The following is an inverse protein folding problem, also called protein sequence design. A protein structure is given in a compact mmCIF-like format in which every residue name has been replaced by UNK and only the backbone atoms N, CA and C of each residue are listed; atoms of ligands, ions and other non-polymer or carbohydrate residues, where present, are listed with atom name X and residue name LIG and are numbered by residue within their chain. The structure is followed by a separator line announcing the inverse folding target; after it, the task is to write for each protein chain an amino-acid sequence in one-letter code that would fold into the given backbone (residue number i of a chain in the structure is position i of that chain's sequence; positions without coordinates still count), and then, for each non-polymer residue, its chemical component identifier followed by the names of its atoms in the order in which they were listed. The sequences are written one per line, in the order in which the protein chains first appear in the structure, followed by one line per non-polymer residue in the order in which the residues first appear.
data_IF_348801684991
#
_entry.id   IF_348801684991
#
_cell.length_a   1.000
_cell.length_b   1.000
_cell.length_c   1.000
_cell.angle_alpha   90.00
_cell.angle_beta   90.00
_cell.angle_gamma   90.00
#
_symmetry.space_group_name_H-M   'P 1'
#
loop_
_entity.id
_entity.type
_entity.pdbx_description
1 polymer ?
#
# COMPACT_ATOMS: atom_id res chain seq x y z
N UNK A 1 19.09 13.21 22.54
CA UNK A 1 18.59 12.74 21.79
C UNK A 1 17.51 13.21 21.82
N UNK A 2 17.23 13.43 20.59
CA UNK A 2 16.17 14.68 19.93
C UNK A 2 15.34 14.18 18.79
N UNK A 3 13.87 13.91 19.46
CA UNK A 3 12.95 14.02 18.49
C UNK A 3 12.74 15.27 17.76
N UNK A 4 12.43 14.89 16.53
CA UNK A 4 11.58 15.80 15.54
C UNK A 4 10.18 15.26 15.36
N UNK A 5 9.26 16.39 15.90
CA UNK A 5 7.74 16.17 14.97
C UNK A 5 7.30 16.93 14.45
N UNK A 6 6.60 16.87 13.60
CA UNK A 6 6.19 17.62 11.84
C UNK A 6 3.98 16.85 12.18
N UNK A 7 3.46 17.84 11.64
CA UNK A 7 2.15 17.78 11.21
C UNK A 7 2.06 18.32 10.07
N UNK A 8 0.96 17.50 9.00
CA UNK A 8 0.43 17.62 7.95
C UNK A 8 -1.11 17.65 8.34
N UNK A 9 -1.83 18.23 7.52
CA UNK A 9 -3.10 18.66 7.34
C UNK A 9 -3.81 18.52 6.36
N UNK A 10 -4.98 18.08 5.54
CA UNK A 10 -5.79 18.34 4.93
C UNK A 10 -7.56 18.26 4.81
N UNK A 11 -8.43 18.98 4.66
CA UNK A 11 -10.32 18.72 4.80
C UNK A 11 -10.31 17.77 3.56
N UNK A 12 -11.06 16.83 3.84
CA UNK A 12 -11.89 15.44 2.83
C UNK A 12 -13.50 15.80 3.44
N UNK A 13 -13.62 15.83 2.16
CA UNK A 13 -15.36 15.92 1.74
C UNK A 13 -15.98 15.00 2.06
N UNK A 14 -15.36 14.55 3.16
CA UNK A 14 -16.45 12.75 3.51
C UNK A 14 -16.40 13.01 5.26
N UNK A 15 -17.36 12.42 5.96
CA UNK A 15 -17.40 11.99 6.96
C UNK A 15 -16.28 11.36 8.02
N UNK A 16 -15.92 12.16 9.04
CA UNK A 16 -14.87 11.90 9.80
C UNK A 16 -14.77 10.11 9.86
N UNK A 17 -15.88 9.49 10.32
CA UNK A 17 -15.89 7.75 10.94
C UNK A 17 -15.89 7.48 9.23
N UNK A 18 -16.17 7.55 8.34
CA UNK A 18 -15.63 7.02 7.26
C UNK A 18 -14.17 7.33 6.79
N UNK A 19 -13.92 8.52 6.82
CA UNK A 19 -12.21 8.82 6.82
C UNK A 19 -12.07 7.40 7.67
N UNK A 20 -12.01 7.34 9.13
CA UNK A 20 -11.64 6.56 9.86
C UNK A 20 -11.24 5.67 9.45
N UNK A 21 -12.60 4.83 9.05
CA UNK A 21 -13.05 3.38 8.68
C UNK A 21 -11.86 2.71 7.84
N UNK A 22 -11.64 3.74 6.43
CA UNK A 22 -10.89 3.55 5.09
C UNK A 22 -9.29 3.33 6.01
N UNK A 23 -8.97 4.23 6.65
CA UNK A 23 -7.60 4.08 7.53
C UNK A 23 -7.48 3.13 8.00
N UNK A 24 -7.95 2.70 9.04
CA UNK A 24 -8.49 1.56 9.98
C UNK A 24 -8.42 0.35 9.38
N UNK A 25 -9.07 -0.09 8.16
CA UNK A 25 -9.46 -1.32 7.63
C UNK A 25 -8.06 -1.32 6.50
N UNK A 26 -7.08 -1.95 6.29
CA UNK A 26 -5.40 -1.85 5.69
C UNK A 26 -5.78 -2.49 4.57
N UNK A 27 -6.78 -3.64 4.74
CA UNK A 27 -7.15 -3.79 3.05
C UNK A 27 -7.54 -3.35 2.36
N UNK A 28 -7.76 -2.31 2.41
CA UNK A 28 -8.33 -0.88 1.57
C UNK A 28 -7.33 -0.36 0.97
N UNK A 29 -5.97 -0.20 1.73
CA UNK A 29 -4.99 0.74 1.33
C UNK A 29 -4.65 0.50 0.05
N UNK A 30 -4.54 -0.70 -0.87
CA UNK A 30 -4.28 -0.07 -1.95
C UNK A 30 -4.75 0.13 -2.91
N UNK A 31 -5.90 0.59 -2.87
CA UNK A 31 -7.05 1.60 -3.30
C UNK A 31 -6.79 2.88 -3.24
N UNK A 32 -6.55 3.10 -1.59
CA UNK A 32 -6.70 4.10 -1.29
C UNK A 32 -5.10 5.23 -1.37
N UNK A 33 -4.00 4.16 -1.19
CA UNK A 33 -2.66 4.97 -1.20
C UNK A 33 -1.74 4.26 -2.08
N UNK A 34 -1.60 5.15 -3.51
CA UNK A 34 -0.98 4.44 -4.56
C UNK A 34 0.26 3.64 -4.53
N UNK A 35 0.93 4.36 -3.91
CA UNK A 35 2.03 3.41 -3.31
C UNK A 35 2.63 2.15 -3.15
N UNK A 36 0.94 1.64 -2.33
CA UNK A 36 0.51 0.46 -1.68
C UNK A 36 0.20 -0.73 -2.21
N UNK A 37 1.04 -1.97 -2.60
CA UNK A 37 1.09 -2.50 -3.19
C UNK A 37 -0.22 -3.72 -2.57
N UNK A 38 0.31 -3.91 -1.12
CA UNK A 38 -0.31 -4.97 -0.20
C UNK A 38 -0.08 -4.42 0.97
N UNK A 39 -1.21 -5.04 1.90
CA UNK A 39 -0.68 -4.84 3.11
C UNK A 39 -1.37 -6.38 4.51
N UNK A 40 -1.05 -7.18 4.85
CA UNK A 40 -1.13 -7.89 5.45
C UNK A 40 -1.77 -7.56 7.00
N UNK A 41 -2.23 -8.44 7.32
CA UNK A 41 -2.52 -8.01 8.89
C UNK A 41 -1.94 -9.17 9.50
N UNK A 42 -0.80 -8.83 10.46
CA UNK A 42 0.34 -10.21 10.93
C UNK A 42 -0.56 -10.54 12.26
N UNK A 43 -0.89 -9.56 13.29
CA UNK A 43 -1.29 -9.99 14.13
C UNK A 43 -2.56 -8.88 14.16
N UNK A 44 -3.32 -9.12 15.07
CA UNK A 44 -4.63 -8.51 16.18
C UNK A 44 -5.08 -8.79 17.28
N UNK A 45 -4.77 -7.89 18.36
CA UNK A 45 -5.29 -8.05 20.01
C UNK A 45 -6.27 -7.01 19.75
N UNK A 46 -7.88 -6.66 19.86
CA UNK A 46 -8.14 -5.62 20.07
C UNK A 46 -8.19 -4.54 19.14
N UNK A 47 -7.84 -3.52 20.10
CA UNK A 47 -7.12 -1.95 19.66
C UNK A 47 -6.33 -2.42 19.14
N UNK A 48 -5.19 -2.99 19.40
CA UNK A 48 -3.98 -3.32 19.11
C UNK A 48 -3.58 -4.46 17.51
N UNK A 49 -2.76 -4.00 16.40
CA UNK A 49 -2.67 -4.77 15.56
C UNK A 49 -0.92 -4.28 15.17
N UNK A 50 -0.65 -5.32 14.57
CA UNK A 50 0.40 -5.35 13.51
C UNK A 50 0.24 -5.88 12.22
N UNK A 51 1.00 -5.00 11.46
CA UNK A 51 0.52 -4.90 9.82
C UNK A 51 2.17 -4.73 9.10
N UNK A 52 2.18 -5.85 8.09
CA UNK A 52 3.02 -5.58 6.95
C UNK A 52 2.61 -4.86 5.74
N UNK A 53 3.24 -3.96 5.30
CA UNK A 53 3.10 -3.33 4.15
C UNK A 53 3.95 -3.64 3.46
N UNK A 54 3.69 -3.43 1.70
CA UNK A 54 4.42 -3.93 0.69
C UNK A 54 3.90 -2.82 0.10
N UNK A 55 4.49 -1.48 -0.50
CA UNK A 55 4.46 -0.63 -1.28
C UNK A 55 5.70 -0.37 -2.23
N UNK A 56 5.68 0.93 -3.15
CA UNK A 56 6.54 0.89 -4.27
C UNK A 56 7.48 2.17 -3.35
N UNK A 57 8.21 2.69 -3.18
CA UNK A 57 9.38 3.83 -3.22
C UNK A 57 10.13 4.30 -3.90
N UNK A 58 9.97 5.11 -4.54
CA UNK A 58 11.07 6.10 -5.79
C UNK A 58 10.98 4.77 -7.23
N UNK A 59 10.06 4.13 -7.17
CA UNK A 59 9.78 3.12 -8.50
C UNK A 59 10.64 1.59 -7.55
N UNK A 60 11.03 1.31 -6.43
CA UNK A 60 11.54 0.29 -6.10
C UNK A 60 9.97 -0.09 -4.72
N UNK A 61 10.43 -1.26 -4.95
CA UNK A 61 9.17 -2.06 -4.23
C UNK A 61 9.82 -2.40 -2.81
N UNK A 62 9.86 -2.11 -1.54
CA UNK A 62 9.98 -1.92 -0.46
C UNK A 62 9.44 -3.01 0.65
N UNK A 63 9.09 -3.26 1.90
CA UNK A 63 8.05 -3.59 2.97
C UNK A 63 8.88 -3.52 3.99
N UNK A 64 7.79 -3.13 4.94
CA UNK A 64 7.97 -3.23 6.13
C UNK A 64 7.05 -3.20 7.59
N UNK A 65 7.18 -3.57 8.81
CA UNK A 65 6.47 -3.80 9.87
C UNK A 65 6.06 -2.38 10.53
N UNK A 66 4.84 -2.39 10.57
CA UNK A 66 4.17 -1.68 11.34
C UNK A 66 3.25 -1.83 12.70
N UNK A 67 3.32 -1.50 14.11
CA UNK A 67 2.50 -2.00 14.87
C UNK A 67 1.25 -0.71 15.07
N UNK A 68 0.09 -0.57 14.90
CA UNK A 68 -0.90 0.22 15.47
C UNK A 68 -2.02 -0.15 16.81
N UNK A 69 -2.18 1.25 17.11
CA UNK A 69 -3.72 1.33 17.96
C UNK A 69 -4.44 1.89 17.18
N UNK A 70 -6.01 1.11 17.67
CA UNK A 70 -6.75 1.96 17.05
C UNK A 70 -7.60 2.37 18.10
N UNK A 71 -8.25 3.45 17.67
CA UNK A 71 -9.17 4.35 18.61
C UNK A 71 -10.10 4.86 17.66
N UNK A 72 -11.35 4.10 17.97
CA UNK A 72 -12.28 4.00 16.86
C UNK A 72 -13.28 5.50 17.58
N UNK A 73 -13.40 5.26 18.88
CA UNK A 73 -14.67 6.63 19.59
C UNK A 73 -13.81 7.84 19.61
N UNK A 74 -12.27 7.98 19.45
CA UNK A 74 -11.51 9.50 19.58
C UNK A 74 -11.37 9.16 18.00
N UNK A 75 -11.61 8.80 16.84
CA UNK A 75 -11.45 8.68 15.79
C UNK A 75 -9.23 9.02 15.27
N UNK A 76 -8.55 8.10 16.07
CA UNK A 76 -7.04 7.97 16.04
C UNK A 76 -6.44 6.63 15.75
N UNK A 77 -5.55 6.64 14.84
CA UNK A 77 -4.89 5.62 14.91
C UNK A 77 -3.19 5.66 14.94
N UNK A 78 -2.63 5.61 16.08
CA UNK A 78 -1.42 5.24 16.78
C UNK A 78 -0.45 4.70 15.87
N UNK A 79 0.89 5.01 15.53
CA UNK A 79 1.52 3.63 14.31
C UNK A 79 2.93 3.98 14.51
N UNK A 80 3.71 2.82 14.80
CA UNK A 80 5.11 2.90 14.63
C UNK A 80 6.08 2.04 14.02
N UNK A 81 7.05 1.91 13.02
CA UNK A 81 7.51 1.19 12.05
C UNK A 81 8.49 0.45 13.00
N UNK A 82 8.18 -0.76 13.57
CA UNK A 82 9.13 -1.64 14.22
C UNK A 82 10.25 -1.44 13.62
N UNK A 83 10.78 -2.12 12.68
CA UNK A 83 12.52 -1.84 11.98
C UNK A 83 12.69 -1.00 11.45
N UNK A 84 12.93 0.36 11.69
CA UNK A 84 13.35 1.37 10.23
C UNK A 84 14.84 0.79 9.66
N UNK A 85 14.45 1.26 8.42
CA UNK A 85 15.96 1.34 7.70
C UNK A 85 17.08 2.21 8.26
N UNK A 86 18.29 2.21 7.86
CA UNK A 86 19.13 3.72 8.25
C UNK A 86 18.98 4.42 6.94
N UNK A 87 19.36 5.40 7.66
CA UNK A 87 19.54 6.20 8.89
C UNK A 87 18.35 6.72 9.37
N UNK A 88 17.06 6.20 9.38
CA UNK A 88 16.39 6.23 10.40
C UNK A 88 16.18 5.48 11.27
N UNK A 89 16.50 6.07 12.81
CA UNK A 89 16.22 5.59 14.10
C UNK A 89 15.15 5.06 15.27
N UNK A 90 14.11 6.09 14.87
CA UNK A 90 12.89 5.71 14.93
C UNK A 90 12.09 6.59 13.76
N UNK A 91 10.62 5.73 13.58
CA UNK A 91 9.41 6.70 13.23
C UNK A 91 8.38 5.82 13.57
N UNK A 92 7.47 7.26 13.49
CA UNK A 92 5.81 6.52 13.67
C UNK A 92 5.42 7.97 13.35
N UNK A 93 4.20 7.95 13.73
CA UNK A 93 3.13 8.90 13.54
C UNK A 93 1.45 8.66 14.39
N UNK A 94 0.41 9.65 14.10
CA UNK A 94 -0.46 9.34 14.53
C UNK A 94 -1.38 10.11 13.71
N UNK A 95 -2.66 9.44 12.86
CA UNK A 95 -3.42 9.64 12.20
C UNK A 95 -5.13 10.44 13.02
N UNK A 96 -4.96 11.66 13.07
CA UNK A 96 -6.11 12.20 13.77
C UNK A 96 -7.54 12.81 13.28
N UNK A 97 -8.40 12.10 12.98
CA UNK A 97 -9.62 12.89 11.92
C UNK A 97 -10.81 13.31 12.92
N UNK A 98 -10.82 14.66 12.53
CA UNK A 98 -11.85 15.55 13.28
C UNK A 98 -12.66 16.05 12.89
N UNK A 99 -14.00 15.85 12.90
CA UNK A 99 -15.10 16.54 11.96
C UNK A 99 -15.48 17.67 11.85
N UNK A 100 -15.61 18.09 10.65
CA UNK A 100 -16.15 19.25 10.30
C UNK A 100 -17.40 19.55 9.58
N UNK A 101 -18.45 19.17 10.22
CA UNK A 101 -19.54 18.61 9.78
C UNK A 101 -20.14 17.26 9.37
N UNK A 102 -21.29 16.98 8.80
CA UNK A 102 -21.48 15.85 8.82
C UNK A 102 -21.14 15.29 7.36
N UNK A 103 -20.78 15.80 6.37
CA UNK A 103 -20.11 15.66 5.23
C UNK A 103 -19.05 16.43 4.78
N UNK A 104 -17.87 16.43 6.15
CA UNK A 104 -16.62 16.79 5.48
C UNK A 104 -15.99 16.48 6.96
N UNK A 105 -14.73 16.12 7.37
CA UNK A 105 -13.85 16.11 7.94
C UNK A 105 -11.93 16.92 7.84
N UNK A 106 -11.40 17.17 8.83
CA UNK A 106 -10.05 17.71 9.14
C UNK A 106 -8.99 16.57 9.12
N UNK A 107 -8.41 15.84 8.58
CA UNK A 107 -7.30 14.68 8.78
C UNK A 107 -6.02 15.84 8.82
N UNK A 108 -5.20 15.13 10.20
CA UNK A 108 -3.91 15.68 10.88
C UNK A 108 -3.39 14.26 10.68
N UNK A 109 -2.08 14.12 9.69
CA UNK A 109 -0.85 13.33 9.82
C UNK A 109 -0.20 13.83 10.84
N UNK A 110 0.53 13.40 12.27
CA UNK A 110 1.79 13.49 12.83
C UNK A 110 2.79 12.65 12.62
N UNK A 111 3.95 13.02 12.52
CA UNK A 111 5.12 12.27 12.05
C UNK A 111 6.25 12.89 13.60
N UNK A 112 6.60 11.87 14.11
CA UNK A 112 7.46 11.11 15.27
C UNK A 112 8.89 10.93 14.80
N UNK A 113 10.01 11.09 14.32
CA UNK A 113 11.17 10.79 13.95
C UNK A 113 12.62 10.94 14.81
N UNK A 114 13.52 9.72 13.95
CA UNK A 114 14.74 10.36 15.04
C UNK A 114 15.97 9.83 13.86
N UNK A 115 16.87 10.66 13.91
CA UNK A 115 17.98 10.07 12.81
C UNK A 115 18.97 8.92 14.01
N UNK A 116 19.68 7.92 13.57
CA UNK A 116 20.84 7.12 13.98
C UNK A 116 22.05 8.22 14.65
N UNK A 117 22.27 8.31 15.73
CA UNK A 117 23.03 8.96 16.45
C UNK A 117 23.02 10.57 16.45
N UNK A 118 21.67 11.23 16.13
CA UNK A 118 21.11 12.08 16.15
C UNK A 118 21.97 12.89 15.26
N UNK A 119 22.69 12.07 14.02
CA UNK A 119 23.07 13.00 12.61
C UNK A 119 22.21 14.29 12.17
N UNK A 120 22.92 15.41 12.17
CA UNK A 120 21.94 16.18 11.20
C UNK A 120 22.22 16.12 10.10
N UNK A 121 22.83 15.64 9.21
CA UNK A 121 22.88 15.92 7.27
C UNK A 121 21.57 14.91 7.43
N UNK A 122 21.82 13.57 8.02
CA UNK A 122 20.80 12.50 7.84
C UNK A 122 19.23 13.08 8.06
N UNK A 123 19.04 14.00 9.26
CA UNK A 123 18.01 14.06 10.20
C UNK A 123 17.33 15.12 9.33
N UNK A 124 18.25 16.30 8.37
CA UNK A 124 17.64 16.44 7.33
C UNK A 124 17.09 16.05 6.08
N UNK A 125 17.79 15.06 5.56
CA UNK A 125 17.36 14.15 4.90
C UNK A 125 16.00 13.49 5.04
N UNK A 126 16.18 12.92 6.47
CA UNK A 126 14.19 12.21 6.54
C UNK A 126 13.65 13.37 7.05
N UNK A 127 13.91 14.62 7.00
CA UNK A 127 12.60 15.90 7.48
C UNK A 127 12.10 15.63 6.53
N UNK A 128 13.20 16.20 5.01
CA UNK A 128 12.27 16.55 3.51
C UNK A 128 12.00 15.23 3.22
N UNK A 129 11.73 14.02 3.35
CA UNK A 129 11.21 13.17 2.53
C UNK A 129 10.00 12.78 3.76
N UNK A 130 9.98 12.82 4.82
CA UNK A 130 8.57 13.09 5.93
C UNK A 130 7.58 13.98 5.25
N UNK A 131 7.93 15.35 5.00
CA UNK A 131 7.36 16.04 4.10
C UNK A 131 6.90 16.00 2.95
N UNK A 132 7.72 15.17 2.46
CA UNK A 132 6.99 15.10 0.46
C UNK A 132 6.19 13.98 0.61
N UNK A 133 6.39 13.02 1.54
CA UNK A 133 5.22 11.39 1.43
C UNK A 133 4.47 12.08 2.21
N UNK A 134 3.82 12.70 3.34
CA UNK A 134 3.07 12.88 4.05
C UNK A 134 2.18 14.02 3.05
N UNK A 135 2.65 14.86 2.42
CA UNK A 135 1.53 15.77 1.90
C UNK A 135 1.27 14.96 0.50
N UNK A 136 2.12 13.96 -0.01
CA UNK A 136 1.28 12.88 -1.06
C UNK A 136 0.93 11.94 -0.33
N UNK A 137 0.80 11.91 0.55
CA UNK A 137 -0.09 10.49 1.25
C UNK A 137 -2.02 11.08 1.48
N UNK A 138 -1.61 12.56 1.89
CA UNK A 138 -2.27 13.62 2.58
C UNK A 138 -3.75 13.69 1.01
N UNK A 139 -3.23 13.93 -0.21
CA UNK A 139 -3.18 14.71 -1.30
C UNK A 139 -4.33 12.92 -1.88
N UNK A 140 -3.33 12.12 -1.79
CA UNK A 140 -3.74 11.16 -2.89
C UNK A 140 -5.29 10.14 -1.97
N UNK A 141 -4.83 10.23 -0.58
CA UNK A 141 -6.12 10.33 0.75
C UNK A 141 -7.58 11.07 0.48
N UNK A 142 -7.35 12.11 0.07
CA UNK A 142 -8.45 12.99 0.13
C UNK A 142 -9.27 12.72 -1.11
N UNK A 143 -8.42 12.37 -2.77
CA UNK A 143 -9.03 12.23 -3.93
C UNK A 143 -9.27 10.80 -3.89
N UNK A 144 -9.27 9.75 -3.10
CA UNK A 144 -9.50 8.08 -3.38
C UNK A 144 -10.70 8.07 -2.32
N UNK A 145 -10.63 8.62 -1.31
CA UNK A 145 -11.65 8.75 -0.28
C UNK A 145 -12.86 9.44 -0.93
N UNK A 146 -12.48 10.48 -1.56
CA UNK A 146 -14.19 11.55 -2.01
C UNK A 146 -14.67 10.83 -2.79
N UNK A 147 -13.82 9.71 -3.95
CA UNK A 147 -14.21 9.43 -4.78
C UNK A 147 -14.69 8.06 -4.39
N UNK A 148 -13.99 7.58 -3.33
CA UNK A 148 -14.97 5.95 -3.08
C UNK A 148 -16.16 6.69 -2.13
N UNK A 149 -16.47 7.63 -1.62
CA UNK A 149 -17.73 7.98 -1.19
C UNK A 149 -18.30 8.43 -2.26
N UNK A 150 -18.00 9.31 -2.69
CA UNK A 150 -18.66 10.02 -3.72
C UNK A 150 -19.60 9.01 -4.93
N UNK A 151 -18.76 7.69 -5.61
CA UNK A 151 -18.92 6.80 -5.89
C UNK A 151 -18.73 5.41 -5.46
N UNK A 152 -19.40 5.04 -4.84
CA UNK A 152 -19.65 3.55 -3.84
C UNK A 152 -20.03 2.80 -4.89
N UNK A 153 -20.57 3.26 -5.89
CA UNK A 153 -20.97 2.47 -7.18
C UNK A 153 -20.24 2.20 -8.16
N UNK A 154 -19.59 3.18 -8.77
CA UNK A 154 -18.14 2.82 -9.62
C UNK A 154 -17.55 2.00 -9.41
N UNK A 155 -17.06 1.33 -7.80
CA UNK A 155 -16.22 0.71 -7.33
C UNK A 155 -16.49 -0.91 -7.68
N UNK A 156 -16.47 -2.20 -8.01
CA UNK A 156 -16.65 -3.35 -7.91
C UNK A 156 -15.54 -4.09 -7.42
N UNK A 157 -15.98 -5.13 -7.19
CA UNK A 157 -15.09 -6.75 -7.08
C UNK A 157 -16.10 -8.04 -7.91
N UNK A 158 -15.02 -8.57 -8.30
CA UNK A 158 -16.14 -10.18 -8.68
C UNK A 158 -14.66 -11.03 -8.50
N UNK A 159 -15.04 -12.41 -8.21
CA UNK A 159 -13.93 -13.68 -8.36
C UNK A 159 -14.41 -14.62 -9.17
N UNK A 160 -13.07 -15.59 -10.00
CA UNK A 160 -13.94 -16.17 -10.75
C UNK A 160 -13.10 -17.33 -9.70
N UNK A 161 -13.55 -18.73 -9.88
CA UNK A 161 -12.92 -19.77 -8.97
C UNK A 161 -12.83 -21.04 -10.29
N UNK A 162 -11.83 -21.63 -10.21
CA UNK A 162 -11.79 -22.97 -10.71
C UNK A 162 -10.99 -24.12 -10.01
N UNK A 163 -11.75 -25.12 -10.19
CA UNK A 163 -11.31 -26.66 -9.18
C UNK A 163 -10.14 -27.17 -10.11
N UNK A 164 -9.02 -27.54 -9.44
CA UNK A 164 -7.80 -27.84 -10.01
C UNK A 164 -7.80 -29.41 -9.57
N UNK A 165 -7.57 -30.67 -10.47
CA UNK A 165 -7.09 -31.53 -9.52
C UNK A 165 -5.91 -31.41 -9.83
N UNK A 166 -5.04 -30.94 -8.33
CA UNK A 166 -3.90 -31.00 -8.18
C UNK A 166 -3.01 -30.76 -7.21
N UNK A 167 -1.69 -30.40 -7.05
CA UNK A 167 -1.44 -29.80 -5.93
C UNK A 167 -1.35 -28.35 -5.59
N UNK A 168 -1.65 -27.53 -5.10
CA UNK A 168 -1.67 -25.52 -5.12
C UNK A 168 -0.34 -25.00 -5.13
N UNK A 169 0.72 -26.41 -4.87
CA UNK A 169 1.79 -25.82 -5.41
C UNK A 169 2.03 -25.84 -6.70
N UNK A 170 1.73 -26.82 -7.08
CA UNK A 170 2.36 -26.86 -8.59
C UNK A 170 1.56 -25.65 -9.64
N UNK A 171 0.43 -25.26 -9.10
CA UNK A 171 -1.03 -24.24 -9.64
C UNK A 171 0.09 -22.89 -9.26
N UNK A 172 0.36 -22.69 -8.08
CA UNK A 172 1.44 -21.77 -7.84
C UNK A 172 2.48 -21.11 -8.50
N UNK A 173 2.87 -22.45 -8.47
CA UNK A 173 4.86 -22.13 -9.69
C UNK A 173 4.29 -21.59 -10.95
N UNK A 174 2.85 -22.17 -11.73
CA UNK A 174 2.35 -22.02 -12.44
C UNK A 174 2.25 -20.33 -12.60
N UNK A 175 1.37 -20.20 -12.10
CA UNK A 175 1.69 -18.12 -11.93
C UNK A 175 2.33 -17.33 -11.31
N UNK A 176 3.51 -17.83 -10.77
CA UNK A 176 4.66 -17.23 -9.88
C UNK A 176 5.27 -17.07 -11.19
N UNK A 177 6.01 -17.90 -11.65
CA UNK A 177 7.07 -18.33 -13.01
C UNK A 177 6.44 -17.47 -14.18
N UNK A 178 5.88 -16.11 -13.98
CA UNK A 178 5.25 -15.60 -15.24
C UNK A 178 6.13 -15.28 -16.19
N UNK A 179 7.84 -15.21 -16.14
CA UNK A 179 8.88 -15.75 -16.98
C UNK A 179 8.17 -16.58 -18.44
N UNK A 180 7.84 -17.56 -17.74
CA UNK A 180 7.45 -18.86 -18.91
C UNK A 180 6.03 -18.36 -19.67
N UNK A 181 5.23 -17.40 -19.38
CA UNK A 181 3.84 -17.22 -19.70
C UNK A 181 3.73 -16.80 -21.22
N UNK A 182 5.18 -16.68 -22.03
CA UNK A 182 5.22 -16.15 -23.50
C UNK A 182 4.87 -17.82 -23.81
N UNK A 183 5.46 -18.92 -23.06
CA UNK A 183 5.46 -20.29 -23.85
C UNK A 183 4.00 -21.00 -23.65
N UNK A 184 3.38 -20.80 -22.57
CA UNK A 184 2.70 -21.25 -21.57
C UNK A 184 1.13 -20.63 -22.12
N UNK A 185 1.17 -19.38 -22.43
CA UNK A 185 -0.25 -18.57 -22.22
C UNK A 185 -0.35 -17.95 -23.68
N UNK A 186 -1.40 -18.32 -24.34
CA UNK A 186 -1.56 -17.90 -25.93
C UNK A 186 -1.50 -16.87 -26.26
N UNK A 187 -2.05 -15.88 -25.17
CA UNK A 187 -2.49 -14.34 -25.65
C UNK A 187 -1.34 -13.56 -24.81
N UNK A 188 -0.38 -13.88 -24.52
CA UNK A 188 1.16 -13.29 -23.70
C UNK A 188 2.13 -12.95 -24.82
N UNK A 189 2.60 -12.32 -24.89
CA UNK A 189 3.62 -12.39 -26.42
C UNK A 189 5.12 -11.91 -25.29
N UNK A 190 5.00 -11.15 -24.73
CA UNK A 190 6.65 -11.03 -24.36
C UNK A 190 6.08 -11.15 -22.65
N UNK A 191 7.20 -10.80 -21.41
CA UNK A 191 7.03 -10.93 -20.19
C UNK A 191 8.68 -10.65 -19.64
N UNK A 192 8.68 -9.52 -19.03
CA UNK A 192 9.73 -9.21 -18.33
C UNK A 192 9.28 -9.12 -16.61
N UNK A 193 10.53 -10.05 -16.09
CA UNK A 193 9.93 -10.33 -15.03
C UNK A 193 10.96 -9.93 -14.06
N UNK A 194 11.17 -9.41 -12.88
CA UNK A 194 11.91 -8.94 -12.35
C UNK A 194 11.53 -9.14 -11.11
N UNK A 195 12.95 -9.84 -10.03
CA UNK A 195 13.03 -10.18 -8.08
C UNK A 195 14.08 -10.25 -7.68
N UNK A 196 14.04 -8.56 -7.22
CA UNK A 196 15.19 -8.34 -6.61
C UNK A 196 15.05 -8.55 -4.94
N UNK A 197 14.17 -8.97 -4.54
CA UNK A 197 13.60 -9.61 -3.44
C UNK A 197 12.82 -10.13 -3.27
N UNK A 198 13.36 -11.64 -2.48
CA UNK A 198 12.21 -12.62 -2.97
C UNK A 198 10.73 -12.52 -2.58
N UNK A 199 9.94 -13.13 -3.19
CA UNK A 199 8.56 -12.81 -3.23
C UNK A 199 7.94 -11.28 -3.35
N UNK A 200 8.77 -10.46 -4.19
CA UNK A 200 8.32 -9.30 -4.33
C UNK A 200 8.59 -8.87 -5.71
N UNK A 201 7.71 -8.90 -7.10
CA UNK A 201 8.08 -9.01 -8.13
C UNK A 201 7.68 -7.81 -8.83
N UNK A 202 8.61 -7.63 -10.16
CA UNK A 202 7.89 -6.24 -11.11
C UNK A 202 7.59 -7.23 -12.21
N UNK A 203 6.18 -7.07 -12.70
CA UNK A 203 6.11 -7.76 -14.06
C UNK A 203 5.24 -6.50 -15.24
N UNK A 204 6.24 -6.74 -15.94
CA UNK A 204 5.45 -5.58 -17.36
C UNK A 204 5.71 -7.24 -18.19
N UNK A 205 4.45 -6.90 -19.06
CA UNK A 205 3.98 -7.62 -20.15
C UNK A 205 3.01 -7.18 -21.28
N UNK A 206 3.40 -7.14 -22.30
CA UNK A 206 2.59 -7.25 -23.61
C UNK A 206 1.50 -8.40 -23.84
N UNK A 207 0.41 -7.88 -23.75
CA UNK A 207 -0.57 -9.04 -24.18
C UNK A 207 -1.15 -8.35 -25.76
N UNK A 208 -1.86 -9.37 -26.16
CA UNK A 208 -2.91 -9.57 -27.06
C UNK A 208 -4.01 -8.99 -27.17
N UNK A 209 -4.96 -8.40 -27.40
CA UNK A 209 -6.71 -7.98 -27.28
C UNK A 209 -7.28 -8.75 -28.31
N UNK A 210 -8.30 -9.09 -28.16
CA UNK A 210 -9.12 -9.80 -29.14
C UNK A 210 -9.34 -9.12 -30.96
N UNK A 211 -9.05 -7.94 -30.83
CA UNK A 211 -9.03 -6.85 -32.29
C UNK A 211 -7.91 -7.20 -32.08
N UNK A 212 -6.78 -7.79 -31.63
CA UNK A 212 -5.59 -7.68 -32.58
C UNK A 212 -4.13 -6.75 -32.07
N UNK A 213 -4.69 -5.93 -31.19
CA UNK A 213 -3.80 -4.64 -30.82
C UNK A 213 -3.19 -5.56 -29.44
N UNK A 214 -2.14 -4.78 -29.43
CA UNK A 214 -0.91 -4.87 -28.41
C UNK A 214 -0.55 -4.04 -27.24
N UNK A 215 -1.20 -4.43 -26.29
CA UNK A 215 -0.64 -3.60 -25.12
C UNK A 215 0.18 -4.24 -24.11
N UNK A 216 1.07 -3.15 -23.46
CA UNK A 216 2.01 -3.14 -22.37
C UNK A 216 1.48 -2.78 -20.91
N UNK A 217 1.66 -3.73 -19.87
CA UNK A 217 1.27 -3.68 -18.74
C UNK A 217 1.99 -3.68 -17.81
N UNK A 218 1.92 -2.89 -16.47
CA UNK A 218 2.64 -3.03 -15.50
C UNK A 218 2.43 -3.43 -14.19
N UNK A 219 3.11 -3.88 -13.46
CA UNK A 219 2.24 -4.48 -12.41
C UNK A 219 3.71 -5.06 -11.50
N UNK A 220 3.41 -4.84 -9.94
CA UNK A 220 4.12 -5.06 -8.84
C UNK A 220 3.11 -6.54 -8.18
N UNK A 221 3.84 -7.59 -7.77
CA UNK A 221 3.22 -8.45 -7.26
C UNK A 221 4.19 -9.02 -5.96
N UNK A 222 3.41 -9.58 -4.92
CA UNK A 222 3.82 -10.13 -3.37
C UNK A 222 2.96 -11.69 -3.29
N UNK A 223 4.29 -12.52 -3.13
CA UNK A 223 3.95 -13.52 -3.68
C UNK A 223 4.44 -14.44 -2.37
N UNK A 224 2.96 -15.13 -1.68
CA UNK A 224 3.27 -16.14 -0.70
C UNK A 224 3.23 -17.71 -0.95
N UNK A 225 4.19 -18.34 -1.29
CA UNK A 225 4.36 -19.61 -1.61
C UNK A 225 3.06 -20.45 -0.62
N UNK A 226 2.56 -21.27 -0.90
CA UNK A 226 2.14 -21.66 -2.34
C UNK A 226 0.43 -21.28 -2.05
N UNK A 227 -0.24 -20.42 -1.88
CA UNK A 227 -1.40 -20.07 -1.42
C UNK A 227 -2.18 -18.32 -1.73
N UNK A 228 -1.19 -17.88 -2.11
CA UNK A 228 -1.66 -16.50 -2.55
C UNK A 228 -0.37 -15.87 -3.33
N UNK A 229 -0.63 -14.99 -4.49
CA UNK A 229 0.13 -13.64 -4.97
C UNK A 229 -1.27 -12.53 -5.30
N UNK A 230 -0.70 -11.53 -4.69
CA UNK A 230 -1.51 -10.28 -4.61
C UNK A 230 -0.75 -9.23 -5.56
N UNK A 231 -1.59 -8.48 -6.09
CA UNK A 231 -0.75 -7.91 -7.25
C UNK A 231 -1.52 -6.34 -7.22
N UNK A 232 -0.62 -5.22 -7.99
CA UNK A 232 -1.50 -4.10 -8.19
C UNK A 232 -0.75 -3.57 -9.41
N UNK A 233 -1.72 -3.29 -10.41
CA UNK A 233 -0.95 -2.77 -12.18
C UNK A 233 -1.21 -1.49 -12.05
N UNK A 234 -0.02 -1.10 -12.15
CA UNK A 234 0.13 0.78 -12.24
C UNK A 234 0.53 1.34 -13.70
N UNK A 235 0.44 0.53 -14.94
CA UNK A 235 0.66 1.17 -16.12
C UNK A 235 -0.97 0.38 -16.63
N UNK A 236 -1.47 1.03 -16.98
CA UNK A 236 -2.77 0.83 -17.76
C UNK A 236 -2.78 0.53 -19.26
N UNK A 237 -3.45 -0.51 -19.97
CA UNK A 237 -3.01 -0.77 -21.53
C UNK A 237 -3.36 0.44 -22.36
#
# INVERSE_FOLDING_TARGET
MTTREVEHEITIAAPAPAVYRLLAEVTNWPRIFPPTIHVDQVDRNGSEERIRIWATANGEAKNWTSRRTLDPEGLRITFRQEIPAPPIAAMGGTWIIEPLGDDASRVRLLHDYRAIDDDPHDLLWIDQAVDRNSRSELDALKKNVELAHAAEEATFSFEDTVLVDGSAKDVYAFLNEAHLWPERLPHVSTVRLHEDTPGLQTLEMDTRAKDGSLHTTKSYRVTFPHHRIAYKQTTLP
#
